data_IF_591321103662
#
_entry.id   IF_591321103662
#
_cell.length_a   1.000
_cell.length_b   1.000
_cell.length_c   1.000
_cell.angle_alpha   90.00
_cell.angle_beta   90.00
_cell.angle_gamma   90.00
#
_symmetry.space_group_name_H-M   'P 1'
#
loop_
_entity.id
_entity.type
_entity.pdbx_description
1 polymer ?
#
# COMPACT_ATOMS: atom_id res chain seq x y z
N UNK A 1 20.23 -9.36 -32.67
CA UNK A 1 21.35 -10.27 -32.35
C UNK A 1 22.64 -9.91 -32.22
N UNK A 2 23.79 -9.97 -31.97
CA UNK A 2 24.32 -9.24 -32.16
C UNK A 2 25.79 -10.63 -32.47
N UNK A 3 26.34 -10.54 -33.98
CA UNK A 3 26.46 -11.60 -34.59
C UNK A 3 28.25 -11.07 -34.69
N UNK A 4 29.29 -11.64 -33.93
CA UNK A 4 30.50 -11.54 -34.08
C UNK A 4 31.18 -12.28 -35.10
N UNK A 5 32.00 -11.01 -36.16
CA UNK A 5 33.08 -12.13 -37.52
C UNK A 5 33.99 -12.79 -37.15
N UNK A 6 34.41 -13.54 -35.99
CA UNK A 6 35.12 -14.19 -35.67
C UNK A 6 35.19 -15.13 -34.23
N UNK A 7 35.68 -16.25 -34.41
CA UNK A 7 35.02 -16.95 -33.73
C UNK A 7 36.49 -16.87 -31.85
N UNK A 8 37.67 -16.07 -32.45
CA UNK A 8 38.44 -15.47 -31.29
C UNK A 8 38.12 -14.44 -30.98
N UNK A 9 37.09 -13.68 -30.84
CA UNK A 9 36.46 -12.66 -30.33
C UNK A 9 35.97 -13.06 -29.21
N UNK A 10 36.22 -12.10 -27.80
CA UNK A 10 35.95 -12.22 -26.79
C UNK A 10 34.83 -11.58 -26.39
N UNK A 11 33.53 -12.18 -26.27
CA UNK A 11 32.24 -12.16 -26.62
C UNK A 11 32.14 -11.02 -24.99
N UNK A 12 32.54 -11.29 -24.15
CA UNK A 12 32.47 -10.73 -22.65
C UNK A 12 32.96 -9.31 -22.60
N UNK A 13 34.22 -9.39 -23.58
CA UNK A 13 35.21 -7.87 -23.34
C UNK A 13 34.08 -7.08 -24.53
N UNK A 14 33.85 -7.68 -25.12
CA UNK A 14 32.32 -6.88 -26.37
C UNK A 14 31.01 -6.40 -25.44
N UNK A 15 30.45 -6.97 -25.26
CA UNK A 15 28.96 -7.07 -24.71
C UNK A 15 29.31 -5.68 -23.36
N UNK A 16 30.89 -6.21 -22.32
CA UNK A 16 31.27 -5.02 -21.16
C UNK A 16 31.50 -3.21 -21.87
N UNK A 17 32.00 -3.45 -22.93
CA UNK A 17 32.22 -2.31 -24.15
C UNK A 17 30.63 -1.69 -24.34
N UNK A 18 30.28 -2.74 -24.87
CA UNK A 18 28.88 -2.19 -25.51
C UNK A 18 27.71 -1.31 -23.71
N UNK A 19 27.74 -2.31 -23.00
CA UNK A 19 27.11 -1.90 -21.67
C UNK A 19 27.73 -0.26 -21.44
N UNK A 20 29.23 -0.51 -21.51
CA UNK A 20 29.17 1.21 -21.22
C UNK A 20 29.32 2.49 -22.02
N UNK A 21 28.79 1.75 -23.48
CA UNK A 21 29.09 3.05 -24.73
C UNK A 21 27.83 2.56 -24.77
N UNK A 22 26.98 2.47 -24.75
CA UNK A 22 25.34 2.06 -25.01
C UNK A 22 24.23 2.44 -23.62
N UNK A 23 22.79 2.90 -24.06
CA UNK A 23 22.29 2.92 -22.94
C UNK A 23 21.54 1.60 -22.61
N UNK A 24 22.08 0.39 -22.70
CA UNK A 24 21.70 -1.11 -22.28
C UNK A 24 21.68 -1.34 -20.54
N UNK A 25 22.71 0.22 -19.82
CA UNK A 25 22.70 -0.07 -18.28
C UNK A 25 22.05 1.25 -18.34
N UNK A 26 21.66 1.58 -17.74
CA UNK A 26 21.12 2.79 -16.98
C UNK A 26 20.71 2.69 -15.41
N UNK A 27 21.51 3.91 -14.97
CA UNK A 27 21.08 4.01 -13.46
C UNK A 27 20.22 5.13 -12.93
N UNK A 28 18.83 4.18 -12.77
CA UNK A 28 17.88 5.57 -12.69
C UNK A 28 17.97 5.99 -10.73
N UNK A 29 17.94 7.14 -10.70
CA UNK A 29 17.92 8.03 -8.66
C UNK A 29 16.61 7.24 -8.41
N UNK A 30 16.85 7.00 -7.42
CA UNK A 30 15.72 6.68 -6.74
C UNK A 30 15.29 7.40 -5.38
N UNK A 31 14.81 8.44 -5.51
CA UNK A 31 14.45 9.54 -3.95
C UNK A 31 13.01 8.59 -3.43
N UNK A 32 13.11 8.25 -1.93
CA UNK A 32 11.71 7.54 -1.54
C UNK A 32 11.70 8.78 -0.90
N UNK A 33 11.29 10.20 -0.93
CA UNK A 33 10.82 10.86 -0.48
C UNK A 33 9.09 11.09 -0.04
N UNK A 34 8.98 11.37 0.70
CA UNK A 34 7.04 10.78 0.87
C UNK A 34 6.19 11.13 2.24
N UNK A 35 5.40 11.64 2.39
CA UNK A 35 4.80 12.40 3.59
C UNK A 35 4.41 11.36 4.19
N UNK A 36 4.85 11.23 5.38
CA UNK A 36 4.13 10.43 6.69
C UNK A 36 2.81 10.11 7.24
N UNK A 37 2.72 9.22 8.13
CA UNK A 37 1.51 9.60 8.82
C UNK A 37 1.47 10.74 9.99
N UNK A 38 2.89 11.14 9.77
CA UNK A 38 2.81 12.50 11.41
C UNK A 38 2.53 14.00 9.87
N UNK A 39 2.66 13.67 8.59
CA UNK A 39 2.33 14.83 7.82
C UNK A 39 3.38 15.59 7.38
N UNK A 40 4.73 14.96 7.61
CA UNK A 40 5.99 15.76 7.24
C UNK A 40 6.54 15.43 6.38
N UNK A 41 7.24 15.49 5.09
CA UNK A 41 8.03 14.94 4.46
C UNK A 41 9.52 14.36 5.06
N UNK A 42 9.70 13.40 4.82
CA UNK A 42 10.83 12.64 4.92
C UNK A 42 11.61 11.55 4.34
N UNK A 43 12.68 11.37 3.95
CA UNK A 43 13.39 10.59 3.05
C UNK A 43 13.20 9.18 3.85
N UNK A 44 12.61 8.31 3.58
CA UNK A 44 12.16 6.95 4.41
C UNK A 44 12.86 5.78 3.88
N UNK A 45 13.32 4.82 4.69
CA UNK A 45 13.62 3.64 4.04
C UNK A 45 12.46 2.50 3.77
N UNK A 46 12.95 1.76 3.09
CA UNK A 46 12.06 0.82 2.65
C UNK A 46 11.34 0.24 4.31
N UNK A 47 11.90 -0.03 4.69
CA UNK A 47 11.35 -0.78 6.06
C UNK A 47 10.43 0.07 6.62
N UNK A 48 10.80 1.14 7.02
CA UNK A 48 9.87 2.30 7.54
C UNK A 48 8.72 2.44 6.36
N UNK A 49 8.81 2.40 5.32
CA UNK A 49 8.05 2.41 4.65
C UNK A 49 6.77 1.60 5.04
N UNK A 50 7.05 0.11 4.92
CA UNK A 50 6.19 -1.09 4.77
C UNK A 50 5.57 -1.11 6.31
N UNK A 51 6.35 -0.69 7.33
CA UNK A 51 5.84 -0.78 9.04
C UNK A 51 5.05 1.01 9.10
N UNK A 52 5.32 1.69 8.50
CA UNK A 52 3.81 2.38 8.54
C UNK A 52 2.58 2.19 7.51
N UNK A 53 3.15 1.49 6.41
CA UNK A 53 2.06 0.72 6.09
C UNK A 53 1.10 -0.02 6.46
N UNK A 54 1.32 -0.59 7.14
CA UNK A 54 1.61 -2.33 7.65
C UNK A 54 0.35 -1.01 9.17
N UNK A 55 0.62 -0.23 9.35
CA UNK A 55 -0.23 0.44 10.33
C UNK A 55 -1.31 1.50 10.05
N UNK A 56 -0.95 2.08 8.74
CA UNK A 56 -2.21 2.80 8.00
C UNK A 56 -3.39 1.70 7.63
N UNK A 57 -2.26 0.35 7.48
CA UNK A 57 -3.64 -0.41 6.78
C UNK A 57 -4.06 -1.21 8.08
N UNK A 58 -3.82 -1.43 9.27
CA UNK A 58 -4.37 -2.08 10.43
C UNK A 58 -5.87 -0.64 11.06
N UNK A 59 -5.10 0.58 10.59
CA UNK A 59 -6.46 1.10 11.39
C UNK A 59 -7.48 1.30 10.70
N UNK A 60 -6.87 1.32 9.26
CA UNK A 60 -8.21 1.32 7.80
C UNK A 60 -9.31 0.23 8.51
N UNK A 61 -8.84 -0.88 8.50
CA UNK A 61 -9.40 -2.09 8.66
C UNK A 61 -10.19 -1.96 9.91
N UNK A 62 -9.69 -1.35 11.18
CA UNK A 62 -10.25 -1.18 12.66
C UNK A 62 -11.56 -0.39 12.07
N UNK A 63 -11.55 0.91 11.61
CA UNK A 63 -12.39 1.63 10.82
C UNK A 63 -13.54 1.22 10.67
N UNK A 64 -12.93 0.08 9.36
CA UNK A 64 -14.14 -0.64 8.78
C UNK A 64 -15.06 -1.49 9.64
N UNK A 65 -14.45 -2.46 10.67
CA UNK A 65 -14.84 -3.04 11.05
C UNK A 65 -15.77 -2.47 12.16
N UNK A 66 -15.57 -1.36 13.03
CA UNK A 66 -16.34 -0.22 13.79
C UNK A 66 -17.30 0.38 13.56
N UNK A 67 -17.26 0.65 11.91
CA UNK A 67 -18.41 0.73 11.24
C UNK A 67 -19.60 -0.04 11.07
N UNK A 68 -19.28 -1.10 10.91
CA UNK A 68 -20.14 -1.99 10.41
C UNK A 68 -21.06 -2.62 11.81
N UNK A 69 -19.83 -2.73 13.22
CA UNK A 69 -20.39 -3.04 14.26
C UNK A 69 -21.36 -1.76 14.95
N UNK A 70 -21.31 -0.13 14.69
CA UNK A 70 -21.85 0.74 15.07
C UNK A 70 -23.39 0.69 14.47
N UNK A 71 -23.24 0.19 13.10
CA UNK A 71 -24.54 0.34 12.21
C UNK A 71 -25.44 -1.27 12.56
N UNK A 72 -24.92 -2.14 13.14
CA UNK A 72 -25.85 -3.30 13.42
C UNK A 72 -26.07 -3.18 15.49
N UNK A 73 -25.58 -2.17 16.20
CA UNK A 73 -25.96 -1.93 17.22
C UNK A 73 -27.04 -0.83 17.11
N UNK A 74 -26.76 0.62 16.43
CA UNK A 74 -27.92 1.62 16.20
C UNK A 74 -29.36 0.62 15.27
N UNK A 75 -29.11 -0.46 14.57
CA UNK A 75 -30.37 -1.18 14.30
C UNK A 75 -31.16 -2.24 15.26
N UNK A 76 -30.13 -2.79 16.19
CA UNK A 76 -30.48 -3.74 17.32
C UNK A 76 -31.15 -3.01 18.52
N UNK A 77 -30.56 -1.61 18.77
CA UNK A 77 -31.29 -0.72 19.51
C UNK A 77 -32.78 -0.10 18.77
N UNK A 78 -32.73 0.27 17.67
CA UNK A 78 -34.21 1.03 17.05
C UNK A 78 -35.05 -0.30 17.26
N UNK A 79 -34.92 -1.50 16.74
CA UNK A 79 -35.73 -2.31 16.83
C UNK A 79 -36.30 -2.87 18.47
N UNK A 80 -35.31 -2.67 19.64
CA UNK A 80 -35.58 -2.81 20.84
C UNK A 80 -36.65 -1.67 21.43
N UNK A 81 -36.19 -0.22 20.82
CA UNK A 81 -36.91 0.61 20.96
C UNK A 81 -38.49 0.79 20.76
N UNK A 82 -38.70 0.38 19.00
CA UNK A 82 -39.38 0.39 18.72
C UNK A 82 -40.54 -1.00 18.63
N UNK A 83 -39.81 -1.87 20.01
CA UNK A 83 -41.00 -2.89 20.42
C UNK A 83 -41.04 -2.48 21.95
N UNK A 84 -40.33 -1.96 23.01
CA UNK A 84 -40.40 -1.30 23.46
C UNK A 84 -41.66 -0.16 23.44
N UNK A 85 -41.63 0.74 22.84
CA UNK A 85 -42.68 1.70 22.44
C UNK A 85 -44.19 1.10 21.91
N UNK A 86 -44.03 0.27 20.96
CA UNK A 86 -45.16 -1.12 20.77
C UNK A 86 -45.69 -1.59 22.11
N UNK A 87 -44.80 -2.34 22.54
CA UNK A 87 -45.28 -2.38 23.57
C UNK A 87 -46.36 -1.62 24.90
N UNK A 88 -45.63 -0.56 25.33
CA UNK A 88 -46.19 0.58 25.56
C UNK A 88 -47.34 1.07 25.81
N UNK A 89 -47.71 1.59 24.00
CA UNK A 89 -48.78 1.69 23.78
C UNK A 89 -50.13 0.60 23.68
N UNK A 90 -49.73 -0.59 24.25
CA UNK A 90 -50.65 -2.02 23.88
C UNK A 90 -51.82 -1.82 25.89
N UNK A 91 -50.80 -1.25 26.22
CA UNK A 91 -51.06 -1.13 27.91
C UNK A 91 -52.19 0.24 28.38
N UNK A 92 -52.14 0.82 27.28
CA UNK A 92 -53.36 2.36 27.47
C UNK A 92 -54.14 1.86 26.50
#
# INVERSE_FOLDING_TARGET
>A
MIVPRSNRVDMDQVMNHLFATTDLEKSYRINLNMIGLDGRPAVKNLLEILSEWLVFRRDTVRRRLNYRLEKVLSACISSKVCWWRFSYRRSD
#
